data_IF_806509189225
#
_entry.id   IF_806509189225
#
_cell.length_a   1.000
_cell.length_b   1.000
_cell.length_c   1.000
_cell.angle_alpha   90.00
_cell.angle_beta   90.00
_cell.angle_gamma   90.00
#
_symmetry.space_group_name_H-M   'P 1'
#
loop_
_entity.id
_entity.type
_entity.pdbx_description
1 polymer ?
#
# COMPACT_ATOMS: atom_id res chain seq x y z
N UNK A 1 -10.61 14.77 16.46
CA UNK A 1 -10.34 13.78 15.18
C UNK A 1 -10.75 14.25 13.57
N UNK A 2 -10.68 14.66 13.13
CA UNK A 2 -10.35 15.16 11.62
C UNK A 2 -10.68 13.51 10.04
N UNK A 3 -11.56 14.21 9.50
CA UNK A 3 -11.38 13.04 8.75
C UNK A 3 -9.81 13.10 8.11
N UNK A 4 -8.72 13.90 7.73
CA UNK A 4 -8.13 13.55 7.80
C UNK A 4 -7.53 12.13 8.24
N UNK A 5 -6.74 12.72 9.76
CA UNK A 5 -6.32 12.16 10.49
C UNK A 5 -6.76 10.60 10.21
N UNK A 6 -8.04 10.11 10.42
CA UNK A 6 -8.56 9.03 10.33
C UNK A 6 -8.31 8.26 8.71
N UNK A 7 -8.29 8.75 7.97
CA UNK A 7 -8.28 8.65 6.66
C UNK A 7 -6.86 8.05 6.39
N UNK A 8 -5.69 8.88 7.24
CA UNK A 8 -4.55 8.50 7.48
C UNK A 8 -4.68 7.23 7.94
N UNK A 9 -4.43 7.07 8.77
CA UNK A 9 -4.54 5.93 9.48
C UNK A 9 -5.33 4.56 9.02
N UNK A 10 -6.22 4.75 8.55
CA UNK A 10 -6.80 3.37 7.19
C UNK A 10 -5.46 3.39 6.15
N UNK A 11 -5.16 4.22 5.55
CA UNK A 11 -4.34 4.25 4.56
C UNK A 11 -2.77 3.40 4.93
N UNK A 12 -2.15 3.81 5.89
CA UNK A 12 -1.04 3.27 6.62
C UNK A 12 -1.62 1.70 6.91
N UNK A 13 -2.23 1.42 7.69
CA UNK A 13 -2.89 0.08 7.75
C UNK A 13 -3.37 -0.60 6.22
N UNK A 14 -3.71 0.24 5.46
CA UNK A 14 -4.14 -0.68 4.27
C UNK A 14 -2.52 -1.52 3.43
N UNK A 15 -1.75 0.07 3.71
CA UNK A 15 -0.08 0.19 3.07
C UNK A 15 0.57 -1.50 3.96
N UNK A 16 0.50 -1.56 4.90
CA UNK A 16 0.79 -2.17 5.78
C UNK A 16 0.25 -3.81 5.42
N UNK A 17 -0.97 -4.04 5.22
CA UNK A 17 -1.43 -5.02 4.89
C UNK A 17 -0.43 -5.65 3.34
N UNK A 18 -1.14 -4.40 2.37
CA UNK A 18 -0.44 -5.05 0.86
C UNK A 18 1.04 -5.34 1.06
N UNK A 19 2.26 -4.42 1.79
CA UNK A 19 3.33 -5.00 1.69
C UNK A 19 3.92 -6.20 2.31
N UNK A 20 3.00 -6.54 3.60
CA UNK A 20 3.29 -8.04 4.55
C UNK A 20 3.02 -9.21 3.04
N UNK A 21 1.27 -9.12 2.47
CA UNK A 21 0.97 -9.90 1.29
C UNK A 21 2.13 -10.12 0.07
N UNK A 22 2.22 -8.91 0.05
CA UNK A 22 3.58 -8.78 -1.10
C UNK A 22 4.96 -9.84 -0.71
N UNK A 23 5.62 -9.12 0.62
CA UNK A 23 6.53 -10.01 1.14
C UNK A 23 6.57 -11.78 0.92
N UNK A 24 4.99 -11.69 1.92
CA UNK A 24 4.74 -13.36 1.61
C UNK A 24 4.54 -13.93 0.03
N UNK A 25 3.86 -13.37 -0.56
CA UNK A 25 4.14 -14.19 -2.24
C UNK A 25 6.06 -13.79 -2.28
N UNK A 26 6.02 -12.89 -2.29
CA UNK A 26 7.50 -13.29 -3.09
C UNK A 26 8.85 -14.09 -2.43
N UNK A 27 8.32 -14.22 -1.02
CA UNK A 27 9.13 -15.37 -0.07
C UNK A 27 8.39 -16.90 -0.51
N UNK A 28 7.64 -17.04 -1.16
CA UNK A 28 6.92 -18.73 -1.00
C UNK A 28 6.74 -18.37 -2.23
N UNK A 29 7.29 -18.14 -3.61
CA UNK A 29 6.94 -18.62 -5.15
C UNK A 29 6.45 -19.83 -5.47
N UNK A 30 6.68 -20.97 -4.46
CA UNK A 30 6.01 -22.23 -5.07
C UNK A 30 4.89 -22.45 -4.83
N UNK A 31 3.78 -21.72 -3.82
CA UNK A 31 2.46 -21.92 -4.43
C UNK A 31 1.84 -20.87 -5.60
N UNK A 32 2.68 -20.79 -6.28
CA UNK A 32 2.24 -19.84 -7.24
C UNK A 32 2.89 -19.40 -8.36
N UNK A 33 3.88 -20.51 -8.15
CA UNK A 33 5.11 -21.06 -9.61
C UNK A 33 4.31 -21.93 -10.94
N UNK A 34 3.27 -22.15 -10.87
CA UNK A 34 2.10 -23.06 -11.71
C UNK A 34 1.70 -22.39 -12.50
N UNK A 35 1.69 -21.10 -12.47
CA UNK A 35 1.15 -19.98 -13.00
C UNK A 35 2.03 -18.95 -13.93
N UNK A 36 1.40 -18.55 -14.72
CA UNK A 36 2.70 -17.58 -15.74
C UNK A 36 2.40 -16.02 -15.25
N UNK A 37 1.53 -16.02 -14.13
CA UNK A 37 1.20 -14.32 -13.46
C UNK A 37 1.67 -14.23 -12.55
N UNK A 38 2.86 -14.50 -12.22
CA UNK A 38 3.60 -14.17 -11.05
C UNK A 38 4.31 -12.64 -11.05
N UNK A 39 4.43 -12.32 -12.24
CA UNK A 39 5.01 -11.23 -12.87
C UNK A 39 3.81 -9.92 -12.53
N UNK A 40 2.69 -10.69 -12.79
CA UNK A 40 1.88 -9.39 -13.27
C UNK A 40 0.99 -9.15 -11.75
N UNK A 41 0.69 -10.32 -10.93
CA UNK A 41 0.36 -10.22 -9.57
C UNK A 41 1.27 -9.34 -8.73
N UNK A 42 2.89 -9.24 -8.49
CA UNK A 42 3.94 -8.29 -8.19
C UNK A 42 3.62 -7.27 -8.59
N UNK A 43 3.43 -7.17 -9.70
CA UNK A 43 3.09 -6.00 -10.33
C UNK A 43 1.83 -4.77 -10.13
N UNK A 44 0.88 -5.57 -9.78
CA UNK A 44 -0.44 -5.87 -9.16
C UNK A 44 -0.17 -4.78 -8.09
N UNK A 45 0.40 -5.57 -7.32
CA UNK A 45 0.80 -5.41 -5.45
C UNK A 45 2.03 -3.47 -5.61
N UNK A 46 2.72 -4.25 -6.29
CA UNK A 46 3.34 -2.58 -6.25
C UNK A 46 2.84 -1.13 -6.62
N UNK A 47 1.81 -1.80 -7.45
CA UNK A 47 1.41 -0.29 -8.37
C UNK A 47 0.42 -0.13 -6.65
N UNK A 48 -0.66 -0.54 -5.62
CA UNK A 48 -1.43 -0.25 -4.84
C UNK A 48 -0.50 0.01 -4.03
N UNK A 49 0.46 -0.61 -3.82
CA UNK A 49 1.40 0.17 -2.62
C UNK A 49 2.20 1.82 -3.36
N UNK A 50 1.80 1.90 -4.04
CA UNK A 50 2.45 2.98 -4.61
C UNK A 50 1.39 4.23 -4.91
N UNK A 51 0.07 3.44 -4.81
CA UNK A 51 -1.08 4.63 -4.70
C UNK A 51 -1.48 4.94 -3.55
N UNK A 52 -1.28 3.95 -2.61
CA UNK A 52 -1.80 4.58 -1.34
C UNK A 52 -0.29 5.24 -0.48
N UNK A 53 1.32 5.01 -1.20
CA UNK A 53 1.97 5.45 -1.00
C UNK A 53 1.62 7.52 -1.28
N UNK A 54 1.52 7.60 -2.22
CA UNK A 54 0.94 8.69 -2.99
C UNK A 54 0.22 9.19 -2.45
N UNK A 55 -1.26 8.38 -1.54
CA UNK A 55 -2.48 9.31 -0.92
C UNK A 55 -1.85 9.62 0.63
N UNK A 56 -0.98 8.86 1.42
CA UNK A 56 -0.38 8.97 2.08
C UNK A 56 0.42 10.40 2.13
N UNK A 57 0.98 10.48 1.53
CA UNK A 57 1.71 11.61 1.38
C UNK A 57 0.91 13.30 0.86
N UNK A 58 -0.17 12.87 0.47
CA UNK A 58 -0.69 13.83 0.10
C UNK A 58 -1.88 14.64 1.14
N UNK A 59 -1.91 13.18 2.27
CA UNK A 59 -2.88 13.61 3.33
C UNK A 59 -1.75 14.22 4.22
N UNK A 60 -0.59 13.71 4.31
CA UNK A 60 0.30 14.40 5.05
C UNK A 60 0.78 15.77 5.08
N UNK A 61 0.56 16.21 3.37
CA UNK A 61 0.71 17.33 3.14
C UNK A 61 -0.05 18.74 3.58
N UNK A 62 -1.46 18.06 3.46
CA UNK A 62 -2.81 19.07 3.70
C UNK A 62 -2.70 19.17 5.17
N UNK A 63 -2.43 18.16 6.16
CA UNK A 63 -2.63 17.88 7.68
C UNK A 63 -1.52 19.15 8.26
N UNK A 64 -0.29 19.49 7.38
CA UNK A 64 1.08 20.01 7.65
C UNK A 64 0.68 21.52 7.07
N UNK A 65 -0.34 22.01 5.85
CA UNK A 65 -0.63 23.23 4.90
C UNK A 65 -1.77 23.46 6.82
N UNK A 66 -2.58 22.48 6.94
CA UNK A 66 -4.13 23.02 7.75
C UNK A 66 -3.56 23.80 9.19
N UNK A 67 -2.18 22.77 9.24
CA UNK A 67 -1.57 23.22 10.49
C UNK A 67 -1.05 24.18 10.93
N UNK A 68 -0.48 24.60 10.04
CA UNK A 68 0.39 26.03 9.84
C UNK A 68 -0.74 27.49 10.39
#
# INVERSE_FOLDING_TARGET
>A
MDYLEAILQKLIGQKAIETQDLMIYLSNPVGVGEHSDIGEEVEKKVSNIDHLNSKIETIQELLKTLNQ
#
